data_IF_789395435046
#
_entry.id   IF_789395435046
#
_cell.length_a   1.000
_cell.length_b   1.000
_cell.length_c   1.000
_cell.angle_alpha   90.00
_cell.angle_beta   90.00
_cell.angle_gamma   90.00
#
_symmetry.space_group_name_H-M   'P 1'
#
loop_
_entity.id
_entity.type
_entity.pdbx_description
1 polymer ?
#
# COMPACT_ATOMS: atom_id res chain seq x y z
N UNK A 1 43.17 -23.16 -6.28
CA UNK A 1 42.62 -21.85 -5.97
C UNK A 1 41.10 -21.72 -5.30
N UNK A 2 40.82 -21.88 -4.49
CA UNK A 2 39.27 -22.04 -3.96
C UNK A 2 38.71 -21.12 -3.74
N UNK A 3 37.70 -20.48 -4.61
CA UNK A 3 37.08 -19.25 -4.40
C UNK A 3 35.84 -19.61 -3.55
N UNK A 4 35.82 -19.43 -2.42
CA UNK A 4 34.41 -19.81 -1.31
C UNK A 4 33.61 -18.68 -1.34
N UNK A 5 32.72 -18.59 -2.22
CA UNK A 5 31.34 -17.41 -2.32
C UNK A 5 30.88 -17.61 -1.27
N UNK A 6 31.21 -16.42 0.01
CA UNK A 6 29.89 -16.63 1.13
C UNK A 6 29.15 -15.99 0.19
N UNK A 7 27.88 -16.85 0.32
CA UNK A 7 26.54 -15.63 0.87
C UNK A 7 25.99 -15.88 1.96
N UNK A 8 26.01 -14.52 2.45
CA UNK A 8 25.95 -14.28 3.42
C UNK A 8 24.25 -13.64 3.03
N UNK A 9 22.77 -14.36 4.35
CA UNK A 9 21.85 -14.15 4.35
C UNK A 9 21.45 -12.49 4.14
N UNK A 10 21.17 -12.50 3.14
CA UNK A 10 20.31 -10.88 2.63
C UNK A 10 18.93 -11.15 3.47
N UNK A 11 19.35 -10.44 4.82
CA UNK A 11 17.80 -9.91 5.50
C UNK A 11 17.59 -8.86 5.25
N UNK A 12 16.14 -9.04 4.11
CA UNK A 12 15.43 -7.88 3.58
C UNK A 12 14.51 -7.73 5.04
N UNK A 13 14.81 -6.89 6.44
CA UNK A 13 14.32 -6.56 7.21
C UNK A 13 13.22 -5.17 6.32
N UNK A 14 12.44 -5.80 5.36
CA UNK A 14 11.35 -4.48 5.43
C UNK A 14 10.60 -4.33 6.73
N UNK A 15 11.07 -3.67 7.30
CA UNK A 15 10.47 -2.75 8.48
C UNK A 15 9.17 -2.77 7.30
N UNK A 16 8.01 -3.31 7.58
CA UNK A 16 6.51 -3.40 7.45
C UNK A 16 6.05 -1.76 7.21
N UNK A 17 6.35 -0.50 6.74
CA UNK A 17 6.22 0.37 6.67
C UNK A 17 4.72 0.23 5.72
N UNK A 18 3.57 0.15 6.29
CA UNK A 18 2.09 -0.29 5.68
C UNK A 18 1.74 0.37 4.18
N UNK A 19 2.28 -0.35 3.30
CA UNK A 19 2.34 -0.20 2.31
C UNK A 19 0.98 0.20 1.29
N UNK A 20 0.70 1.78 1.62
CA UNK A 20 -0.87 2.63 1.14
C UNK A 20 -0.48 2.02 -0.58
N UNK A 21 -1.18 1.27 -1.61
CA UNK A 21 -1.52 0.79 -2.85
C UNK A 21 -2.82 1.67 -3.28
N UNK A 22 -2.49 2.12 -3.79
CA UNK A 22 -3.77 2.91 -4.55
C UNK A 22 -4.09 2.17 -5.94
N UNK A 23 -5.37 1.36 -6.03
CA UNK A 23 -5.79 0.32 -6.57
C UNK A 23 -7.02 0.87 -7.77
N UNK A 24 -6.89 0.56 -9.02
CA UNK A 24 -8.19 0.50 -9.62
C UNK A 24 -9.51 -0.45 -9.34
N UNK A 25 -10.30 0.19 -9.63
CA UNK A 25 -12.18 0.04 -9.52
C UNK A 25 -11.93 -1.53 -8.91
N UNK A 26 -13.04 -1.46 -8.13
CA UNK A 26 -14.23 -2.43 -7.61
C UNK A 26 -15.12 -2.40 -6.17
N UNK A 27 -14.95 -3.69 -5.31
CA UNK A 27 -16.28 -3.35 -4.41
C UNK A 27 -15.75 -2.91 -3.12
N UNK A 28 -15.78 -1.71 -2.80
CA UNK A 28 -15.65 -1.37 -1.10
C UNK A 28 -17.38 -1.04 -0.35
N UNK A 29 -16.95 -1.54 0.71
CA UNK A 29 -18.76 -1.35 1.45
C UNK A 29 -19.81 -1.89 0.55
N UNK A 30 -19.73 -3.47 0.05
CA UNK A 30 -20.67 -3.48 -1.12
C UNK A 30 -21.10 -2.73 -2.19
N UNK A 31 -20.73 -1.70 -2.42
CA UNK A 31 -21.02 -0.99 -3.58
C UNK A 31 -19.25 -0.75 -4.72
N UNK A 32 -19.40 -0.57 -5.90
CA UNK A 32 -18.57 -0.45 -6.69
C UNK A 32 -17.86 0.65 -6.70
N UNK A 33 -16.74 1.20 -6.57
CA UNK A 33 -16.13 2.42 -6.67
C UNK A 33 -15.07 2.19 -7.66
N UNK A 34 -14.59 3.25 -8.36
CA UNK A 34 -13.34 3.61 -9.32
C UNK A 34 -12.31 3.41 -8.90
N UNK A 35 -11.95 3.73 -7.90
CA UNK A 35 -10.68 3.90 -6.72
C UNK A 35 -11.19 3.12 -5.55
N UNK A 36 -9.71 2.39 -5.38
CA UNK A 36 -9.85 2.26 -4.01
C UNK A 36 -8.24 2.25 -2.84
N UNK A 37 -8.27 2.32 -1.95
CA UNK A 37 -7.40 2.79 -1.15
C UNK A 37 -6.64 1.08 -0.44
N UNK A 38 -5.70 0.69 -0.33
CA UNK A 38 -5.72 -0.69 0.11
C UNK A 38 -4.18 -0.42 1.16
N UNK A 39 -4.34 -1.03 2.45
CA UNK A 39 -3.12 -0.32 3.26
C UNK A 39 -3.18 -1.91 4.25
N UNK A 40 -1.86 -2.71 3.87
CA UNK A 40 -1.50 -3.68 4.26
C UNK A 40 -2.75 -4.74 3.92
N UNK A 41 -2.86 -4.93 2.28
CA UNK A 41 -3.69 -5.73 2.07
C UNK A 41 -5.10 -5.52 1.84
N UNK A 42 -6.04 -4.65 3.27
CA UNK A 42 -7.20 -4.55 3.54
C UNK A 42 -7.89 -2.96 3.04
N UNK A 43 -8.80 -3.36 1.84
CA UNK A 43 -9.39 -2.08 1.73
C UNK A 43 -9.87 -1.03 2.64
N UNK A 44 -9.19 -0.03 2.64
CA UNK A 44 -9.68 1.30 3.85
C UNK A 44 -10.90 1.91 3.30
N UNK A 45 -10.38 2.29 1.91
CA UNK A 45 -11.67 3.63 1.24
C UNK A 45 -11.84 3.31 -0.33
N UNK A 46 -12.60 3.89 -0.20
CA UNK A 46 -12.87 3.59 -1.87
C UNK A 46 -14.04 4.58 -2.54
N UNK A 47 -13.88 5.90 -3.39
CA UNK A 47 -14.49 6.53 -3.90
C UNK A 47 -14.13 6.16 -5.80
N UNK A 48 -15.51 7.35 -5.94
CA UNK A 48 -15.52 7.52 -7.74
C UNK A 48 -14.64 8.76 -8.36
N UNK A 49 -13.98 9.63 -7.60
CA UNK A 49 -13.70 10.96 -7.78
C UNK A 49 -11.99 11.08 -7.26
N UNK A 50 -11.36 11.13 -8.31
CA UNK A 50 -10.06 11.37 -7.82
C UNK A 50 -9.65 12.27 -6.96
N UNK A 51 -10.12 12.99 -6.93
CA UNK A 51 -9.89 14.36 -5.33
C UNK A 51 -10.38 13.50 -4.33
N UNK A 52 -11.45 12.91 -4.07
CA UNK A 52 -11.79 12.30 -3.00
C UNK A 52 -10.78 11.36 -2.50
N UNK A 53 -10.36 9.92 -3.10
CA UNK A 53 -9.39 9.67 -3.26
C UNK A 53 -8.12 10.03 -3.09
N UNK A 54 -7.49 10.91 -3.33
CA UNK A 54 -6.34 11.43 -3.20
C UNK A 54 -6.17 12.44 -1.94
N UNK A 55 -7.36 12.98 -1.53
CA UNK A 55 -7.16 13.81 0.07
C UNK A 55 -7.26 12.60 1.04
N UNK A 56 -8.28 11.41 0.67
CA UNK A 56 -7.91 10.12 1.60
C UNK A 56 -6.75 9.61 1.74
N UNK A 57 -5.67 9.93 1.01
CA UNK A 57 -4.67 9.20 0.65
C UNK A 57 -3.51 10.19 1.32
N UNK A 58 -3.70 11.28 1.43
CA UNK A 58 -3.09 12.54 1.58
C UNK A 58 -3.46 12.20 3.51
N UNK A 59 -4.64 12.08 3.78
CA UNK A 59 -4.98 12.56 5.36
C UNK A 59 -4.38 10.80 5.88
N UNK A 60 -4.40 9.42 4.96
CA UNK A 60 -3.95 8.60 5.92
C UNK A 60 -2.29 8.42 5.87
N UNK A 61 -1.37 9.30 4.99
CA UNK A 61 0.23 10.00 5.01
C UNK A 61 0.36 10.69 6.02
N UNK A 62 -0.34 11.63 5.96
CA UNK A 62 -0.40 12.83 7.69
C UNK A 62 -0.25 12.20 8.48
N UNK A 63 -1.25 10.99 8.46
CA UNK A 63 -1.63 9.94 9.87
C UNK A 63 -0.17 8.66 10.31
N UNK A 64 0.62 9.26 9.50
CA UNK A 64 1.64 7.85 9.15
C UNK A 64 1.65 6.76 8.75
N UNK A 65 0.29 6.17 8.14
CA UNK A 65 -0.53 4.96 7.56
C UNK A 65 -0.07 4.25 6.55
N UNK A 66 0.31 5.58 6.01
CA UNK A 66 1.15 5.89 4.50
C UNK A 66 2.22 6.37 4.10
N UNK A 67 3.19 5.79 3.63
CA UNK A 67 4.39 6.87 3.50
C UNK A 67 5.02 6.72 2.08
#
# INVERSE_FOLDING_TARGET
MIMITYFGPANASTLATPSCKMTSEGIFDGSWVKHRIVVNEDVVYGANDMDSILSQLDSLRDQGLCR
#
